data_IF_544710108055
#
_entry.id   IF_544710108055
#
_cell.length_a   1.000
_cell.length_b   1.000
_cell.length_c   1.000
_cell.angle_alpha   90.00
_cell.angle_beta   90.00
_cell.angle_gamma   90.00
#
_symmetry.space_group_name_H-M   'P 1'
#
loop_
_entity.id
_entity.type
_entity.pdbx_description
1 polymer ?
#
# COMPACT_ATOMS: atom_id res chain seq x y z
N UNK A 1 53.21 14.67 -80.87
CA UNK A 1 52.39 16.05 -81.30
C UNK A 1 50.95 16.41 -80.56
N UNK A 2 51.41 17.62 -80.35
CA UNK A 2 50.16 18.11 -79.28
C UNK A 2 48.84 18.65 -79.24
N UNK A 3 48.15 18.74 -78.38
CA UNK A 3 46.51 19.18 -78.22
C UNK A 3 45.62 18.37 -78.79
N UNK A 4 44.45 18.60 -77.36
CA UNK A 4 43.80 19.20 -76.47
C UNK A 4 42.87 18.62 -75.83
N UNK A 5 42.32 18.70 -74.78
CA UNK A 5 41.10 18.37 -74.34
C UNK A 5 40.28 19.96 -74.21
N UNK A 6 38.92 19.53 -74.60
CA UNK A 6 38.05 20.47 -73.47
C UNK A 6 36.60 19.59 -72.67
N UNK A 7 36.66 19.93 -71.43
CA UNK A 7 35.44 19.08 -70.97
C UNK A 7 34.13 20.42 -71.78
N UNK A 8 32.88 19.46 -71.27
CA UNK A 8 32.16 20.65 -70.59
C UNK A 8 31.19 19.94 -69.32
N UNK A 9 30.65 21.15 -68.71
CA UNK A 9 29.90 21.29 -68.08
C UNK A 9 29.23 20.20 -67.02
N UNK A 10 29.83 21.01 -65.14
CA UNK A 10 29.24 20.04 -64.02
C UNK A 10 27.45 21.10 -64.08
N UNK A 11 26.77 20.11 -64.87
CA UNK A 11 25.04 20.83 -64.70
C UNK A 11 24.87 20.13 -62.91
N UNK A 12 24.49 20.91 -62.51
CA UNK A 12 24.64 20.64 -60.96
C UNK A 12 23.12 19.93 -60.91
N UNK A 13 23.07 18.71 -60.52
CA UNK A 13 22.29 17.45 -60.52
C UNK A 13 21.84 17.56 -58.37
N UNK A 14 20.84 18.50 -58.59
CA UNK A 14 20.40 18.65 -57.52
C UNK A 14 20.12 17.13 -56.57
N UNK A 15 19.98 16.24 -56.20
CA UNK A 15 19.69 14.78 -56.55
C UNK A 15 18.32 15.47 -55.63
N UNK A 16 17.26 14.53 -55.99
CA UNK A 16 15.67 14.31 -54.58
C UNK A 16 15.57 13.80 -53.58
N UNK A 17 17.50 13.17 -53.30
CA UNK A 17 16.95 12.04 -52.45
C UNK A 17 17.59 12.82 -50.82
N UNK A 18 17.47 14.13 -50.55
CA UNK A 18 16.50 14.79 -49.57
C UNK A 18 15.40 14.98 -49.06
N UNK A 19 14.41 14.68 -50.36
CA UNK A 19 13.10 15.00 -49.65
C UNK A 19 12.88 13.30 -49.81
N UNK A 20 13.21 12.34 -49.97
CA UNK A 20 13.31 11.17 -49.74
C UNK A 20 13.45 10.55 -48.09
N UNK A 21 14.21 11.26 -47.41
CA UNK A 21 15.08 11.24 -45.88
C UNK A 21 14.19 11.50 -45.16
N UNK A 22 13.12 12.76 -45.28
CA UNK A 22 12.06 13.15 -44.59
C UNK A 22 10.90 12.78 -43.91
N UNK A 23 11.12 11.26 -44.73
CA UNK A 23 9.93 10.53 -44.39
C UNK A 23 10.20 9.05 -43.36
N UNK A 24 11.35 9.21 -42.79
CA UNK A 24 11.44 8.19 -41.45
C UNK A 24 11.73 8.68 -40.03
N UNK A 25 11.48 10.30 -40.05
CA UNK A 25 11.99 10.86 -38.24
C UNK A 25 10.12 10.66 -37.56
N UNK A 26 10.70 9.39 -37.20
CA UNK A 26 9.69 8.93 -36.23
C UNK A 26 10.11 9.08 -34.78
N UNK A 27 9.54 9.45 -33.85
CA UNK A 27 10.00 9.81 -32.28
C UNK A 27 9.56 8.55 -31.53
N UNK A 28 10.19 7.88 -30.54
CA UNK A 28 9.55 6.93 -29.92
C UNK A 28 8.57 7.59 -29.01
N UNK A 29 7.04 7.15 -28.72
CA UNK A 29 5.83 7.56 -27.86
C UNK A 29 5.33 6.76 -27.18
N UNK A 30 4.19 7.15 -26.63
CA UNK A 30 3.11 5.99 -26.16
C UNK A 30 1.70 6.86 -26.25
N UNK A 31 0.76 5.77 -25.94
CA UNK A 31 -0.62 5.82 -26.11
C UNK A 31 -1.23 5.85 -24.62
N UNK A 32 -2.41 7.13 -24.01
CA UNK A 32 -3.31 6.64 -22.69
C UNK A 32 -4.86 7.23 -23.50
N UNK A 33 -5.29 6.01 -23.39
CA UNK A 33 -6.66 5.65 -23.63
C UNK A 33 -7.60 5.41 -23.14
N UNK A 34 -8.72 6.21 -22.88
CA UNK A 34 -10.16 5.76 -22.06
C UNK A 34 -10.69 5.27 -23.15
N UNK A 35 -11.26 3.72 -23.01
CA UNK A 35 -12.39 3.32 -23.62
C UNK A 35 -13.54 3.41 -22.98
N UNK A 36 -14.43 4.52 -23.25
CA UNK A 36 -15.68 3.79 -22.45
C UNK A 36 -17.14 2.99 -23.39
N UNK A 37 -17.14 2.32 -22.83
CA UNK A 37 -18.13 0.94 -22.99
C UNK A 37 -19.54 1.29 -22.82
N UNK A 38 -20.68 1.78 -23.22
CA UNK A 38 -21.72 2.16 -23.38
C UNK A 38 -22.51 1.19 -22.89
N UNK A 39 -23.26 0.33 -22.40
CA UNK A 39 -25.13 -0.22 -22.38
C UNK A 39 -25.88 0.49 -21.94
N UNK A 40 -26.62 0.54 -23.26
CA UNK A 40 -27.96 0.94 -23.50
C UNK A 40 -28.80 -0.08 -23.22
N UNK A 41 -30.37 0.50 -23.12
CA UNK A 41 -31.59 -0.18 -22.63
C UNK A 41 -31.33 -1.72 -21.93
N UNK A 42 -30.48 -1.59 -20.83
CA UNK A 42 -30.45 -2.64 -20.24
C UNK A 42 -31.60 -3.04 -18.73
N UNK A 43 -32.29 -4.09 -18.82
CA UNK A 43 -32.91 -4.10 -17.60
C UNK A 43 -33.18 -5.46 -17.27
N UNK A 44 -32.43 -5.53 -15.65
CA UNK A 44 -32.26 -5.11 -14.99
C UNK A 44 -30.95 -4.83 -15.28
N UNK A 45 -30.13 -3.40 -14.66
CA UNK A 45 -29.11 -3.49 -14.53
C UNK A 45 -28.15 -3.81 -13.40
N UNK A 46 -27.16 -4.28 -13.85
CA UNK A 46 -26.46 -5.26 -12.85
C UNK A 46 -25.67 -4.35 -11.79
N UNK A 47 -25.09 -5.09 -10.88
CA UNK A 47 -24.68 -3.92 -9.88
C UNK A 47 -23.36 -3.60 -10.26
N UNK A 48 -22.63 -2.47 -10.07
CA UNK A 48 -21.31 -1.75 -9.93
C UNK A 48 -20.05 -3.36 -9.46
N UNK A 49 -20.34 -3.86 -8.69
CA UNK A 49 -19.51 -4.76 -8.26
C UNK A 49 -20.05 -6.06 -8.99
N UNK A 50 -20.97 -6.57 -9.40
CA UNK A 50 -21.01 -7.46 -10.19
C UNK A 50 -20.57 -7.42 -11.38
N UNK A 51 -20.08 -6.18 -12.36
CA UNK A 51 -19.62 -5.62 -13.35
C UNK A 51 -17.95 -5.53 -13.08
N UNK A 52 -18.15 -5.01 -12.65
CA UNK A 52 -16.26 -4.87 -11.56
C UNK A 52 -15.61 -6.39 -11.41
N UNK A 53 -16.50 -7.02 -10.84
CA UNK A 53 -15.95 -8.42 -10.41
C UNK A 53 -15.48 -9.48 -11.81
N UNK A 54 -16.62 -9.62 -12.81
CA UNK A 54 -16.96 -9.77 -13.93
C UNK A 54 -15.50 -9.72 -14.87
N UNK A 55 -15.22 -8.29 -14.83
CA UNK A 55 -13.83 -7.38 -15.82
C UNK A 55 -12.72 -7.97 -14.99
N UNK A 56 -12.94 -8.10 -13.59
CA UNK A 56 -11.48 -8.48 -13.16
C UNK A 56 -11.28 -9.85 -13.38
N UNK A 57 -12.15 -10.68 -13.35
CA UNK A 57 -12.36 -12.56 -13.59
C UNK A 57 -11.64 -12.28 -15.12
N UNK A 58 -11.97 -11.85 -15.86
CA UNK A 58 -12.05 -11.64 -17.49
C UNK A 58 -10.38 -11.31 -17.82
N UNK A 59 -10.39 -10.15 -17.69
CA UNK A 59 -8.97 -9.63 -17.41
C UNK A 59 -7.70 -10.28 -17.13
N UNK A 60 -8.05 -11.04 -16.04
CA UNK A 60 -7.57 -12.27 -15.29
C UNK A 60 -6.96 -13.25 -16.00
N UNK A 61 -7.68 -14.19 -16.46
CA UNK A 61 -8.21 -15.32 -17.44
C UNK A 61 -7.54 -14.98 -19.06
N UNK A 62 -7.29 -13.52 -19.50
CA UNK A 62 -7.25 -13.69 -20.99
C UNK A 62 -5.83 -12.33 -20.28
N UNK A 63 -5.23 -11.94 -19.65
CA UNK A 63 -4.22 -11.19 -20.03
C UNK A 63 -3.00 -11.05 -20.56
N UNK A 64 -2.97 -12.85 -20.19
CA UNK A 64 -1.81 -13.87 -21.22
C UNK A 64 -1.71 -13.46 -22.54
N UNK A 65 -2.70 -13.08 -23.31
CA UNK A 65 -3.23 -12.96 -24.86
C UNK A 65 -3.24 -11.65 -25.41
N UNK A 66 -2.83 -10.93 -24.65
CA UNK A 66 -2.99 -9.17 -24.85
C UNK A 66 -1.16 -9.18 -25.49
N UNK A 67 -1.20 -7.70 -25.74
CA UNK A 67 0.18 -7.33 -26.69
C UNK A 67 1.00 -6.75 -25.47
N UNK A 68 2.69 -7.12 -25.40
CA UNK A 68 2.88 -6.66 -24.01
C UNK A 68 3.32 -5.38 -24.08
N UNK A 69 2.92 -4.79 -25.44
CA UNK A 69 3.05 -3.01 -25.22
C UNK A 69 1.61 -2.55 -24.79
N UNK A 70 1.14 -3.16 -24.13
CA UNK A 70 -0.24 -2.95 -23.62
C UNK A 70 -0.41 -2.92 -22.42
N UNK A 71 -0.87 -2.25 -21.88
CA UNK A 71 -1.23 -2.22 -19.77
C UNK A 71 -2.46 -1.41 -19.41
N UNK A 72 -3.64 -1.96 -18.85
CA UNK A 72 -4.57 -1.93 -18.81
C UNK A 72 -4.67 -1.08 -16.94
N UNK A 73 -4.72 -0.11 -16.65
CA UNK A 73 -4.25 1.32 -15.62
C UNK A 73 -5.49 0.83 -15.16
N UNK A 74 -6.75 0.96 -15.36
CA UNK A 74 -7.46 1.40 -14.70
C UNK A 74 -9.11 0.75 -15.33
N UNK A 75 -9.98 0.64 -14.48
CA UNK A 75 -11.45 0.66 -15.17
C UNK A 75 -12.63 0.93 -14.23
N UNK A 76 -13.67 1.41 -14.37
CA UNK A 76 -14.60 2.39 -13.74
C UNK A 76 -15.51 1.93 -13.79
N UNK A 77 -17.02 1.97 -13.09
CA UNK A 77 -18.35 1.63 -13.82
C UNK A 77 -19.30 2.70 -13.34
N UNK A 78 -19.97 3.31 -14.33
CA UNK A 78 -20.38 4.96 -14.26
C UNK A 78 -21.80 4.20 -14.79
N UNK A 79 -22.54 4.94 -13.51
CA UNK A 79 -24.97 4.57 -13.47
C UNK A 79 -25.14 5.73 -14.56
N UNK A 80 -25.11 5.63 -15.84
CA UNK A 80 -25.73 6.61 -16.69
C UNK A 80 -27.26 6.86 -16.37
N UNK A 81 -28.14 5.78 -16.10
CA UNK A 81 -29.47 6.15 -16.30
C UNK A 81 -30.01 4.41 -15.69
N UNK A 82 -31.41 4.95 -15.44
CA UNK A 82 -32.02 3.85 -14.82
C UNK A 82 -32.61 2.49 -15.86
N UNK A 83 -31.38 2.69 -17.34
CA UNK A 83 -31.81 1.52 -18.11
C UNK A 83 -29.89 1.67 -18.53
N UNK A 84 -29.19 2.30 -18.00
CA UNK A 84 -28.30 2.23 -19.22
C UNK A 84 -27.18 2.76 -17.68
N UNK A 85 -25.67 2.05 -18.45
CA UNK A 85 -24.74 1.65 -17.78
C UNK A 85 -23.51 1.80 -18.67
N UNK A 86 -22.07 2.41 -18.15
CA UNK A 86 -20.94 2.96 -18.78
C UNK A 86 -20.08 2.10 -17.91
N UNK A 87 -19.11 1.71 -18.83
CA UNK A 87 -17.58 1.10 -18.23
C UNK A 87 -16.68 1.75 -19.17
N UNK A 88 -15.78 2.23 -18.30
CA UNK A 88 -15.00 3.14 -18.66
C UNK A 88 -13.20 2.29 -18.51
N UNK A 89 -12.40 2.12 -18.95
CA UNK A 89 -11.10 1.05 -19.35
C UNK A 89 -9.97 2.52 -19.92
N UNK A 90 -9.35 3.02 -18.59
CA UNK A 90 -7.66 3.46 -19.43
C UNK A 90 -6.50 2.33 -19.60
N UNK A 91 -6.35 3.03 -20.68
CA UNK A 91 -4.98 2.27 -21.79
C UNK A 91 -3.60 2.42 -21.77
N UNK A 92 -3.07 2.11 -21.41
CA UNK A 92 -1.55 2.39 -21.83
C UNK A 92 -0.88 1.79 -22.64
N UNK A 93 -0.54 2.33 -23.93
CA UNK A 93 0.35 1.90 -25.09
C UNK A 93 2.13 2.15 -24.96
N UNK A 94 2.71 1.40 -25.38
CA UNK A 94 4.24 1.31 -24.82
C UNK A 94 4.68 1.06 -26.20
N UNK A 95 6.56 1.82 -26.25
CA UNK A 95 6.95 1.60 -27.43
C UNK A 95 5.81 1.93 -28.85
N UNK A 96 5.69 3.25 -28.93
CA UNK A 96 5.13 3.31 -30.09
C UNK A 96 5.65 4.04 -30.93
N UNK A 97 5.71 3.88 -32.34
CA UNK A 97 6.08 5.13 -33.52
C UNK A 97 5.54 5.87 -33.62
N UNK A 98 5.87 7.50 -33.40
CA UNK A 98 4.64 8.49 -33.39
C UNK A 98 5.88 9.70 -34.69
N UNK A 99 5.09 9.93 -35.82
CA UNK A 99 5.45 10.17 -37.03
C UNK A 99 5.85 12.04 -36.45
N UNK A 100 7.55 12.09 -36.40
CA UNK A 100 7.06 14.21 -36.13
C UNK A 100 6.41 14.68 -37.17
N UNK A 101 5.99 14.38 -38.40
CA UNK A 101 4.97 14.92 -39.90
C UNK A 101 3.69 15.06 -38.39
N UNK A 102 2.84 15.74 -38.02
CA UNK A 102 1.68 15.67 -37.84
C UNK A 102 0.98 15.38 -38.60
N UNK A 103 0.88 15.92 -40.14
CA UNK A 103 0.00 15.18 -41.19
C UNK A 103 -0.15 13.66 -41.97
N UNK A 104 1.16 12.89 -41.22
CA UNK A 104 1.32 11.37 -41.16
C UNK A 104 0.71 10.47 -40.05
N UNK A 105 -0.08 11.24 -39.18
CA UNK A 105 -0.58 10.65 -37.33
C UNK A 105 -1.34 9.61 -37.66
N UNK A 106 -2.35 9.88 -38.52
CA UNK A 106 -3.50 9.54 -38.80
C UNK A 106 -2.91 7.91 -39.07
N UNK A 107 -2.41 7.42 -39.25
CA UNK A 107 -1.52 5.96 -39.26
C UNK A 107 -1.84 5.34 -38.08
N UNK A 108 -0.91 6.11 -37.23
CA UNK A 108 -0.62 6.20 -35.42
C UNK A 108 -2.02 5.93 -35.02
N UNK A 109 -2.82 6.65 -35.06
CA UNK A 109 -4.59 6.66 -34.74
C UNK A 109 -5.06 5.51 -34.34
N UNK A 110 -5.22 5.12 -36.19
CA UNK A 110 -5.67 3.88 -36.82
C UNK A 110 -5.16 2.72 -35.90
N UNK A 111 -3.69 2.66 -35.86
CA UNK A 111 -2.87 1.54 -35.53
C UNK A 111 -3.52 1.80 -33.52
N UNK A 112 -3.22 2.52 -32.78
CA UNK A 112 -3.84 2.60 -31.30
C UNK A 112 -5.24 2.36 -31.47
N UNK A 113 -6.11 2.60 -31.98
CA UNK A 113 -7.78 2.46 -32.65
C UNK A 113 -7.78 0.99 -32.18
N UNK A 114 -7.00 0.54 -33.19
CA UNK A 114 -7.06 -1.25 -33.51
C UNK A 114 -6.23 -1.79 -32.32
N UNK A 115 -5.42 -1.47 -31.67
CA UNK A 115 -4.52 -2.54 -30.36
C UNK A 115 -5.82 -2.53 -29.22
N UNK A 116 -6.27 -0.74 -28.92
CA UNK A 116 -7.34 -1.43 -28.05
C UNK A 116 -8.67 -2.22 -28.14
N UNK A 117 -8.95 -2.26 -29.88
CA UNK A 117 -10.41 -2.86 -29.90
C UNK A 117 -10.19 -3.99 -30.04
N UNK A 118 -8.86 -4.77 -30.67
CA UNK A 118 -8.37 -6.27 -30.34
C UNK A 118 -8.22 -6.43 -28.79
N UNK A 119 -7.69 -5.48 -27.80
CA UNK A 119 -7.91 -5.59 -26.66
C UNK A 119 -8.98 -6.06 -25.64
N UNK A 120 -10.00 -5.49 -25.88
CA UNK A 120 -11.37 -5.11 -25.58
C UNK A 120 -12.17 -6.57 -26.26
N UNK A 121 -11.62 -7.22 -27.56
CA UNK A 121 -12.42 -7.89 -27.91
C UNK A 121 -11.70 -9.20 -27.46
N UNK A 122 -10.57 -9.54 -27.05
CA UNK A 122 -9.89 -10.46 -26.23
C UNK A 122 -10.77 -10.58 -24.65
N UNK A 123 -10.77 -9.32 -24.33
CA UNK A 123 -10.92 -9.36 -22.93
C UNK A 123 -12.49 -9.74 -22.71
N UNK A 124 -13.58 -9.25 -23.29
CA UNK A 124 -15.31 -8.96 -23.33
C UNK A 124 -15.88 -10.06 -24.74
N UNK A 125 -14.88 -10.45 -25.37
CA UNK A 125 -16.21 -11.11 -27.15
C UNK A 125 -15.66 -12.40 -26.57
N UNK A 126 -15.97 -13.60 -27.27
CA UNK A 126 -16.22 -14.93 -27.08
C UNK A 126 -15.29 -15.51 -27.99
N UNK A 127 -15.31 -16.72 -28.74
CA UNK A 127 -14.21 -17.63 -29.69
C UNK A 127 -14.84 -16.62 -31.20
N UNK A 128 -16.21 -16.35 -31.17
CA UNK A 128 -16.70 -16.08 -32.78
C UNK A 128 -16.95 -14.67 -32.99
N UNK A 129 -15.97 -14.47 -33.89
CA UNK A 129 -15.25 -13.98 -35.15
C UNK A 129 -16.14 -12.05 -34.74
N UNK A 130 -15.84 -11.41 -33.37
CA UNK A 130 -16.34 -10.40 -32.95
C UNK A 130 -14.91 -9.31 -32.63
N UNK A 131 -15.40 -8.72 -34.32
CA UNK A 131 -14.41 -7.72 -33.96
C UNK A 131 -15.24 -6.26 -33.58
N UNK A 132 -14.83 -5.53 -32.08
CA UNK A 132 -15.01 -4.50 -31.50
C UNK A 132 -14.81 -3.37 -32.65
N UNK A 133 -15.56 -2.32 -33.00
CA UNK A 133 -15.07 -1.32 -33.35
C UNK A 133 -15.74 0.06 -32.70
N UNK A 134 -15.08 1.13 -32.22
CA UNK A 134 -15.94 2.35 -31.51
C UNK A 134 -16.87 2.88 -32.83
N UNK A 135 -17.52 3.34 -32.19
CA UNK A 135 -18.55 4.40 -33.16
C UNK A 135 -17.84 5.60 -33.23
N UNK A 136 -16.79 5.75 -32.42
CA UNK A 136 -15.91 7.25 -32.52
C UNK A 136 -14.93 6.65 -31.45
N UNK A 137 -13.64 8.09 -32.03
CA UNK A 137 -12.28 7.32 -31.70
C UNK A 137 -11.93 9.46 -31.76
N UNK A 138 -11.27 10.04 -31.01
CA UNK A 138 -10.85 11.26 -30.81
C UNK A 138 -9.43 11.07 -30.23
N UNK A 139 -8.50 11.25 -31.08
CA UNK A 139 -7.05 11.40 -30.68
C UNK A 139 -6.36 12.59 -30.73
N UNK A 140 -5.33 13.25 -29.90
CA UNK A 140 -5.05 14.01 -29.64
C UNK A 140 -3.46 14.15 -29.56
N UNK A 141 -2.15 14.42 -29.79
CA UNK A 141 -1.34 13.83 -29.82
C UNK A 141 -0.63 15.31 -28.55
N UNK A 142 -0.11 14.81 -28.00
CA UNK A 142 0.49 15.98 -27.02
C UNK A 142 2.28 15.20 -27.12
N UNK A 143 2.92 16.42 -27.55
CA UNK A 143 4.70 15.91 -27.46
C UNK A 143 4.59 13.91 -28.34
N UNK A 144 5.32 13.60 -27.04
CA UNK A 144 5.43 11.92 -27.62
C UNK A 144 4.52 10.93 -27.22
N UNK A 145 3.16 11.51 -27.10
CA UNK A 145 2.01 10.87 -26.38
C UNK A 145 0.88 11.32 -27.13
N UNK A 146 0.45 10.01 -27.29
CA UNK A 146 -0.70 10.17 -28.06
C UNK A 146 -2.18 10.25 -26.87
N UNK A 147 -2.76 10.89 -26.44
CA UNK A 147 -3.80 11.09 -25.68
C UNK A 147 -5.67 10.59 -26.40
N UNK A 148 -6.27 9.95 -25.95
CA UNK A 148 -7.28 9.61 -26.77
C UNK A 148 -9.09 9.08 -25.75
N UNK A 149 -9.69 9.36 -26.54
CA UNK A 149 -11.19 8.54 -25.76
C UNK A 149 -11.68 8.12 -27.21
N UNK A 150 -11.92 6.48 -26.95
CA UNK A 150 -12.68 5.94 -27.90
C UNK A 150 -13.83 5.41 -27.13
N UNK A 151 -15.28 5.40 -28.02
CA UNK A 151 -16.45 5.62 -27.36
C UNK A 151 -17.29 3.73 -28.20
N UNK A 152 -17.69 3.52 -27.35
CA UNK A 152 -17.99 1.90 -28.09
C UNK A 152 -19.90 1.75 -27.08
N UNK A 153 -21.02 1.94 -28.48
CA UNK A 153 -22.08 1.51 -27.72
C UNK A 153 -22.57 0.51 -28.08
N UNK A 154 -23.46 -0.40 -26.85
CA UNK A 154 -23.70 -1.52 -26.97
C UNK A 154 -25.59 -1.04 -26.49
N UNK A 155 -26.34 -1.33 -27.52
CA UNK A 155 -27.48 -1.94 -27.48
C UNK A 155 -27.88 -3.44 -27.49
N UNK A 156 -29.40 -3.68 -26.87
CA UNK A 156 -29.81 -4.84 -26.09
C UNK A 156 -29.61 -5.92 -27.02
N UNK A 157 -29.57 -5.43 -28.46
CA UNK A 157 -29.96 -6.87 -29.71
C UNK A 157 -28.44 -6.71 -30.57
N UNK A 158 -27.34 -5.62 -29.77
CA UNK A 158 -25.73 -6.64 -30.04
C UNK A 158 -24.67 -6.77 -29.08
N UNK A 159 -25.36 -6.51 -27.64
CA UNK A 159 -24.63 -7.29 -26.83
C UNK A 159 -23.87 -9.38 -26.66
N UNK A 160 -24.83 -10.06 -27.99
CA UNK A 160 -24.21 -11.12 -28.08
C UNK A 160 -22.76 -11.45 -28.68
N UNK A 161 -22.04 -10.30 -29.17
CA UNK A 161 -20.53 -9.47 -29.14
C UNK A 161 -20.05 -9.73 -27.98
N UNK A 162 -20.62 -9.69 -26.79
CA UNK A 162 -20.09 -9.53 -25.00
C UNK A 162 -20.33 -10.96 -24.62
N UNK A 163 -20.24 -12.08 -25.18
CA UNK A 163 -20.72 -13.64 -24.80
C UNK A 163 -19.46 -14.17 -23.28
N UNK A 164 -18.37 -13.52 -23.28
CA UNK A 164 -18.05 -13.73 -22.16
C UNK A 164 -18.28 -13.03 -21.10
N UNK A 165 -18.65 -11.65 -21.18
CA UNK A 165 -19.52 -10.63 -20.24
C UNK A 165 -20.99 -11.21 -19.44
N UNK A 166 -21.45 -11.48 -20.59
CA UNK A 166 -22.85 -11.51 -20.27
C UNK A 166 -22.73 -13.06 -20.13
N UNK A 167 -22.23 -13.97 -20.27
CA UNK A 167 -22.05 -15.01 -19.11
C UNK A 167 -21.70 -15.13 -17.98
N UNK A 168 -21.18 -14.51 -16.79
CA UNK A 168 -20.52 -14.30 -15.91
C UNK A 168 -21.58 -13.25 -15.36
N UNK A 169 -22.27 -12.39 -15.88
CA UNK A 169 -23.07 -11.17 -15.38
C UNK A 169 -24.69 -12.53 -15.04
N UNK A 170 -24.66 -13.32 -16.08
CA UNK A 170 -26.00 -14.07 -16.25
C UNK A 170 -25.79 -15.57 -15.06
N UNK A 171 -24.68 -15.51 -14.41
CA UNK A 171 -24.38 -16.81 -13.59
C UNK A 171 -23.70 -17.88 -14.13
N UNK A 172 -23.25 -17.99 -15.78
CA UNK A 172 -23.10 -18.98 -16.53
C UNK A 172 -21.86 -18.59 -16.46
N UNK A 173 -20.81 -19.81 -15.28
CA UNK A 173 -19.27 -19.90 -15.80
C UNK A 173 -19.43 -19.96 -17.18
N UNK A 174 -18.26 -19.36 -18.23
CA UNK A 174 -17.83 -19.79 -19.29
C UNK A 174 -17.44 -21.33 -19.59
N UNK A 175 -18.11 -21.96 -20.34
CA UNK A 175 -18.23 -23.46 -20.90
C UNK A 175 -16.58 -23.48 -21.57
N UNK A 176 -15.33 -23.41 -20.82
CA UNK A 176 -14.36 -24.03 -21.65
C UNK A 176 -13.79 -24.79 -20.67
N UNK A 177 -13.64 -25.62 -20.64
CA UNK A 177 -12.62 -26.77 -20.04
C UNK A 177 -11.33 -26.24 -19.63
N UNK A 178 -10.83 -25.73 -18.95
CA UNK A 178 -9.65 -25.27 -18.31
C UNK A 178 -9.92 -24.87 -16.47
N UNK A 179 -9.37 -25.75 -16.03
CA UNK A 179 -8.93 -25.76 -14.36
C UNK A 179 -8.96 -23.74 -14.09
N UNK A 180 -10.21 -23.59 -13.47
CA UNK A 180 -10.14 -22.40 -12.63
C UNK A 180 -9.08 -22.14 -11.47
N UNK A 181 -8.09 -21.90 -12.34
CA UNK A 181 -6.54 -20.99 -11.80
C UNK A 181 -7.33 -19.63 -11.40
N UNK A 182 -6.67 -18.97 -10.12
CA UNK A 182 -6.59 -17.97 -10.01
C UNK A 182 -6.18 -16.90 -11.11
N UNK A 183 -6.18 -15.97 -10.89
CA UNK A 183 -5.50 -15.31 -12.22
C UNK A 183 -3.87 -15.40 -12.38
N UNK A 184 -3.61 -15.28 -13.13
CA UNK A 184 -1.97 -15.03 -13.97
C UNK A 184 -1.48 -14.32 -12.73
N UNK A 185 -0.81 -15.04 -11.52
CA UNK A 185 -0.12 -14.53 -10.44
C UNK A 185 1.42 -15.17 -10.57
N UNK A 186 2.19 -14.53 -10.51
CA UNK A 186 3.28 -14.69 -10.11
C UNK A 186 3.89 -14.19 -8.69
N UNK A 187 4.84 -15.12 -8.69
CA UNK A 187 5.12 -15.24 -7.14
C UNK A 187 6.41 -14.04 -7.71
N UNK A 188 6.26 -13.02 -6.56
CA UNK A 188 7.15 -11.68 -6.46
C UNK A 188 7.74 -11.41 -5.37
N UNK A 189 8.25 -10.23 -5.52
CA UNK A 189 9.11 -9.95 -4.75
C UNK A 189 8.26 -8.36 -4.07
N UNK A 190 8.40 -7.99 -2.84
CA UNK A 190 8.27 -6.66 -2.31
C UNK A 190 9.28 -5.94 -1.63
N UNK A 191 10.25 -4.76 -1.86
CA UNK A 191 10.86 -4.62 -0.92
C UNK A 191 10.18 -2.78 -0.56
N UNK A 192 10.36 -2.84 0.52
CA UNK A 192 9.99 -1.92 1.41
C UNK A 192 10.82 -1.42 1.87
N UNK A 193 10.96 0.20 1.51
CA UNK A 193 12.12 1.24 2.11
C UNK A 193 10.91 2.23 3.02
N UNK A 194 11.96 1.98 4.25
CA UNK A 194 11.56 3.17 5.23
C UNK A 194 12.23 4.10 5.17
N UNK A 195 11.54 5.36 5.89
CA UNK A 195 12.39 6.69 6.00
C UNK A 195 11.22 7.24 6.84
N UNK A 196 12.50 7.38 8.12
CA UNK A 196 11.40 8.00 9.24
C UNK A 196 12.25 9.49 9.49
N UNK A 197 11.60 10.79 8.99
CA UNK A 197 12.16 12.04 8.82
C UNK A 197 12.10 12.64 10.50
N UNK A 198 13.14 13.45 11.25
CA UNK A 198 12.70 14.27 12.19
C UNK A 198 13.06 15.33 11.67
N UNK A 199 12.46 16.34 12.50
CA UNK A 199 12.35 17.97 11.85
C UNK A 199 12.61 18.87 13.05
N UNK A 200 13.23 20.18 13.12
CA UNK A 200 12.96 21.12 14.12
C UNK A 200 13.71 20.56 15.44
N UNK A 201 15.03 19.76 15.42
CA UNK A 201 15.38 19.64 16.37
C UNK A 201 16.43 20.64 16.74
N UNK A 202 16.60 20.58 18.04
CA UNK A 202 17.13 21.81 18.87
C UNK A 202 18.65 21.59 18.99
N UNK A 203 18.83 20.01 18.75
CA UNK A 203 20.55 19.40 18.51
C UNK A 203 19.97 17.96 17.68
N UNK A 204 20.78 17.73 16.44
CA UNK A 204 20.95 17.09 15.38
C UNK A 204 22.02 15.91 16.47
N UNK A 205 21.34 14.65 16.60
CA UNK A 205 22.04 13.60 17.35
C UNK A 205 23.62 13.13 16.09
N UNK A 206 24.27 12.74 16.83
CA UNK A 206 25.35 12.44 16.04
C UNK A 206 25.19 10.68 14.99
N UNK A 207 25.67 10.20 13.89
CA UNK A 207 25.30 9.80 13.23
C UNK A 207 25.67 8.49 14.10
N UNK A 208 26.52 8.41 14.62
CA UNK A 208 27.36 7.31 15.80
C UNK A 208 25.96 6.92 16.78
N UNK A 209 25.93 7.87 17.36
CA UNK A 209 24.50 7.67 18.10
C UNK A 209 23.24 6.97 17.55
N UNK A 210 22.83 7.39 16.90
CA UNK A 210 21.63 7.20 16.05
C UNK A 210 21.95 5.75 15.35
N UNK A 211 22.88 4.99 14.84
CA UNK A 211 22.74 4.06 14.32
C UNK A 211 23.38 2.97 15.30
N UNK A 212 24.28 3.61 16.57
CA UNK A 212 23.90 2.75 17.57
C UNK A 212 22.66 1.96 18.64
N UNK A 213 22.39 3.03 18.53
CA UNK A 213 20.75 3.03 19.04
C UNK A 213 19.48 1.79 18.18
N UNK A 214 19.87 2.47 16.56
CA UNK A 214 18.83 1.86 16.05
C UNK A 214 19.32 0.10 15.73
N UNK A 215 20.44 -0.18 15.51
CA UNK A 215 21.03 -1.64 15.56
C UNK A 215 20.52 -2.77 16.78
N UNK A 216 20.80 -2.00 18.25
CA UNK A 216 20.93 -2.51 19.11
C UNK A 216 19.32 -2.85 19.42
N UNK A 217 18.11 -2.03 19.13
CA UNK A 217 17.26 -2.29 18.76
C UNK A 217 15.82 -2.52 17.55
N UNK A 218 16.12 -2.16 16.64
CA UNK A 218 15.76 -3.06 15.31
C UNK A 218 15.71 -4.54 15.23
N UNK A 219 17.00 -5.11 15.13
CA UNK A 219 16.70 -6.61 15.68
C UNK A 219 15.90 -7.27 16.23
N UNK A 220 15.78 -6.85 17.58
CA UNK A 220 14.77 -6.91 18.46
C UNK A 220 13.12 -6.84 18.32
N UNK A 221 13.13 -5.72 17.84
CA UNK A 221 11.62 -5.57 16.94
C UNK A 221 11.09 -6.31 15.83
N UNK A 222 11.80 -6.58 15.22
CA UNK A 222 11.83 -7.39 13.52
C UNK A 222 11.96 -8.72 14.07
N UNK A 223 12.89 -9.56 14.44
CA UNK A 223 13.04 -11.00 14.76
C UNK A 223 11.69 -11.48 15.11
N UNK A 224 11.16 -11.80 14.61
CA UNK A 224 10.01 -12.66 14.45
C UNK A 224 10.30 -14.25 15.28
N UNK A 225 9.78 -13.75 16.94
CA UNK A 225 9.42 -15.01 17.52
C UNK A 225 8.46 -15.83 16.52
N UNK A 226 8.78 -17.15 16.03
CA UNK A 226 7.61 -17.42 15.60
C UNK A 226 6.94 -18.19 15.95
N UNK A 227 6.10 -17.15 16.60
CA UNK A 227 4.76 -17.08 17.06
C UNK A 227 3.86 -18.30 16.63
N UNK A 228 3.60 -19.39 16.46
CA UNK A 228 2.80 -20.59 16.81
C UNK A 228 0.93 -20.47 16.60
N UNK A 229 0.87 -19.12 16.72
CA UNK A 229 -0.92 -18.54 16.39
C UNK A 229 -0.60 -17.58 15.26
N UNK A 230 -1.28 -17.92 14.06
CA UNK A 230 -1.18 -17.11 12.80
C UNK A 230 -0.33 -16.89 11.88
N UNK A 231 -0.31 -18.14 11.50
CA UNK A 231 0.37 -17.31 10.08
C UNK A 231 -0.11 -16.14 9.30
N UNK A 232 0.56 -15.61 9.24
CA UNK A 232 0.02 -13.97 8.68
C UNK A 232 1.20 -14.68 7.13
N UNK A 233 0.67 -14.16 5.66
CA UNK A 233 1.22 -14.71 4.71
C UNK A 233 2.68 -13.70 4.22
N UNK A 234 2.77 -12.75 4.75
CA UNK A 234 3.72 -11.72 4.57
C UNK A 234 4.68 -11.67 5.63
N UNK A 235 5.92 -12.04 5.84
CA UNK A 235 6.84 -11.56 6.54
C UNK A 235 7.46 -10.97 6.14
N UNK A 236 7.84 -9.55 6.87
CA UNK A 236 8.95 -9.15 6.12
C UNK A 236 10.43 -9.46 7.00
N UNK A 237 11.65 -9.02 6.09
CA UNK A 237 12.97 -9.73 6.31
C UNK A 237 13.54 -8.32 6.20
N UNK A 238 14.25 -7.95 6.66
CA UNK A 238 15.44 -6.75 7.02
C UNK A 238 16.46 -7.46 6.40
N UNK A 239 16.78 -5.99 5.02
CA UNK A 239 17.52 -6.60 3.60
C UNK A 239 18.52 -5.00 3.60
N UNK A 240 18.37 -4.16 4.10
CA UNK A 240 19.21 -2.95 4.50
C UNK A 240 19.65 -2.44 5.88
N UNK A 241 20.56 -2.49 6.09
CA UNK A 241 20.96 -1.85 7.18
C UNK A 241 20.49 -0.36 7.35
N UNK A 242 20.37 0.25 9.15
CA UNK A 242 20.11 1.32 9.27
C UNK A 242 21.11 2.16 8.70
N UNK A 243 20.72 3.41 8.14
CA UNK A 243 21.61 4.38 7.73
C UNK A 243 20.80 6.13 8.32
N UNK A 244 21.67 6.82 8.49
CA UNK A 244 21.75 7.87 8.94
C UNK A 244 21.91 9.23 7.91
N UNK A 245 20.99 10.10 7.60
CA UNK A 245 21.24 10.80 6.85
C UNK A 245 20.80 12.34 7.73
N UNK A 246 21.94 13.33 7.81
CA UNK A 246 21.88 14.54 7.97
C UNK A 246 21.41 15.54 6.96
N UNK A 247 20.29 16.14 7.16
CA UNK A 247 19.83 17.11 6.09
C UNK A 247 19.10 18.67 6.67
N UNK A 248 20.04 19.20 6.44
CA UNK A 248 19.92 20.80 7.03
C UNK A 248 20.23 20.99 8.37
N UNK A 249 20.12 21.85 9.13
CA UNK A 249 20.67 22.56 10.16
C UNK A 249 20.28 21.36 11.75
N UNK A 250 18.79 21.69 11.56
CA UNK A 250 17.85 21.07 12.61
C UNK A 250 16.75 20.33 12.07
N UNK A 251 17.47 18.47 11.36
CA UNK A 251 16.74 17.36 10.70
C UNK A 251 17.79 16.58 10.16
N UNK A 252 17.28 15.32 10.65
CA UNK A 252 18.19 14.23 9.75
C UNK A 252 16.85 13.02 9.53
N UNK A 253 17.63 11.80 9.19
CA UNK A 253 16.70 11.05 8.07
C UNK A 253 17.10 9.42 8.70
N UNK A 254 15.95 8.89 9.18
CA UNK A 254 16.96 6.97 9.42
C UNK A 254 16.21 6.51 8.22
N UNK A 255 17.03 5.66 7.55
CA UNK A 255 16.17 4.98 6.46
C UNK A 255 16.85 3.13 6.74
N UNK A 256 15.87 2.40 6.60
CA UNK A 256 15.90 0.90 6.51
C UNK A 256 15.31 -0.19 5.61
N UNK A 257 15.33 -0.86 5.23
CA UNK A 257 14.96 -1.67 3.74
C UNK A 257 14.36 -2.85 4.58
N UNK A 258 13.11 -3.72 4.09
CA UNK A 258 12.45 -4.87 4.40
C UNK A 258 12.46 -5.92 2.78
N UNK A 259 12.65 -7.09 2.84
CA UNK A 259 11.92 -7.27 1.81
C UNK A 259 10.58 -8.97 2.20
N UNK A 260 9.32 -9.00 1.07
CA UNK A 260 8.88 -9.87 0.90
C UNK A 260 9.12 -10.90 0.16
N UNK A 261 9.41 -11.79 0.05
CA UNK A 261 9.88 -12.41 -0.82
C UNK A 261 8.22 -13.42 -1.02
N UNK A 262 8.07 -14.34 -1.87
CA UNK A 262 6.85 -15.23 -2.48
C UNK A 262 5.80 -14.74 -1.96
N UNK A 263 5.37 -13.48 -2.75
CA UNK A 263 4.00 -12.80 -2.46
C UNK A 263 3.31 -13.23 -3.98
N UNK A 264 2.14 -13.73 -4.17
CA UNK A 264 1.65 -13.54 -5.02
C UNK A 264 0.42 -12.78 -5.58
N UNK A 265 0.84 -11.86 -6.65
CA UNK A 265 0.13 -11.08 -7.45
C UNK A 265 0.08 -10.89 -9.21
N UNK A 266 -1.22 -10.21 -9.18
CA UNK A 266 -1.28 -10.18 -10.70
C UNK A 266 -0.21 -9.51 -11.44
N UNK A 267 -0.34 -10.30 -12.52
CA UNK A 267 1.23 -9.87 -13.60
C UNK A 267 0.82 -8.59 -13.89
N UNK A 268 -0.77 -7.83 -14.31
CA UNK A 268 -1.43 -6.94 -14.45
C UNK A 268 -1.08 -5.75 -13.49
N UNK A 269 0.35 -4.75 -13.66
CA UNK A 269 1.00 -3.83 -12.55
C UNK A 269 -0.53 -2.91 -11.92
N UNK A 270 -1.38 -2.53 -13.35
CA UNK A 270 -2.45 -1.40 -13.19
C UNK A 270 -3.20 -2.39 -12.50
N UNK A 271 -3.75 -3.62 -11.69
CA UNK A 271 -4.78 -4.07 -11.14
C UNK A 271 -4.17 -4.79 -9.70
N UNK A 272 -3.19 -4.42 -9.54
CA UNK A 272 -2.84 -4.58 -8.04
C UNK A 272 -3.05 -3.72 -6.57
N UNK A 273 -3.98 -3.04 -6.84
CA UNK A 273 -4.02 -2.24 -6.01
C UNK A 273 -4.45 -2.67 -4.51
N UNK A 274 -5.38 -4.08 -4.24
CA UNK A 274 -5.71 -4.92 -3.24
C UNK A 274 -4.22 -5.21 -2.81
N UNK A 275 -3.18 -5.83 -3.67
CA UNK A 275 -2.40 -5.88 -3.40
C UNK A 275 -1.44 -4.87 -2.39
N UNK A 276 -1.53 -4.14 -3.01
CA UNK A 276 -0.91 -2.87 -2.15
C UNK A 276 -1.64 -2.18 -0.81
N UNK A 277 -2.81 -2.49 -0.80
CA UNK A 277 -3.37 -2.08 0.51
C UNK A 277 -3.08 -3.16 1.54
N UNK A 278 -3.15 -4.90 0.64
CA UNK A 278 -2.74 -5.83 1.92
C UNK A 278 -0.73 -5.26 1.82
N UNK A 279 -0.13 -4.83 1.16
CA UNK A 279 1.15 -4.54 1.35
C UNK A 279 1.29 -3.48 2.30
N UNK A 280 0.33 -2.07 2.42
CA UNK A 280 0.29 -0.92 3.57
C UNK A 280 -0.48 -1.49 4.44
N UNK A 281 -1.03 -2.83 4.72
CA UNK A 281 -1.48 -2.88 6.21
C UNK A 281 0.18 -3.67 6.66
N UNK A 282 0.90 -4.63 5.98
CA UNK A 282 2.08 -5.03 6.25
C UNK A 282 2.61 -3.70 6.93
N UNK A 283 2.96 -2.70 6.10
CA UNK A 283 4.08 -1.25 6.47
C UNK A 283 3.33 -1.00 7.66
N UNK A 284 2.36 -0.66 8.09
CA UNK A 284 1.34 0.04 9.34
C UNK A 284 1.82 -1.23 10.20
N UNK A 285 1.63 -2.29 10.17
CA UNK A 285 1.94 -3.47 11.22
C UNK A 285 3.51 -3.22 11.56
N UNK A 286 4.21 -3.23 10.71
CA UNK A 286 5.81 -3.21 10.90
C UNK A 286 6.03 -1.91 11.84
N UNK A 287 5.83 -1.19 11.00
CA UNK A 287 6.30 0.09 11.52
C UNK A 287 5.09 0.66 13.16
N UNK A 288 4.44 0.30 13.11
CA UNK A 288 3.65 -0.25 14.29
C UNK A 288 4.70 -0.80 15.75
N UNK A 289 4.84 -2.09 15.18
CA UNK A 289 5.86 -2.88 15.81
C UNK A 289 7.27 -2.24 16.49
N UNK A 290 7.62 -1.56 15.26
CA UNK A 290 9.14 -1.17 15.22
C UNK A 290 8.74 0.28 16.37
N UNK A 291 8.00 1.61 16.51
CA UNK A 291 7.86 2.46 17.01
C UNK A 291 6.94 2.82 18.38
N UNK A 292 5.89 1.71 18.16
CA UNK A 292 4.86 1.63 19.58
C UNK A 292 5.68 0.41 20.41
N UNK A 293 4.95 0.69 21.73
CA UNK A 293 5.20 0.05 22.99
C UNK A 293 3.70 -1.03 22.84
N UNK A 294 3.92 -2.26 23.18
CA UNK A 294 2.64 -3.35 23.42
C UNK A 294 1.66 -2.54 23.89
N UNK A 295 0.39 -2.84 23.14
CA UNK A 295 -0.99 -2.18 23.57
C UNK A 295 -0.95 -0.72 23.66
N UNK A 296 -0.05 0.17 22.73
CA UNK A 296 -0.18 1.53 23.06
C UNK A 296 -1.22 1.73 21.72
N UNK A 297 -1.70 3.08 21.28
CA UNK A 297 -2.74 3.78 20.82
C UNK A 297 -1.57 3.89 19.24
N UNK A 298 -2.25 2.93 18.28
CA UNK A 298 -1.26 3.03 17.08
C UNK A 298 -0.88 3.96 16.33
N UNK A 299 0.69 4.31 15.86
CA UNK A 299 0.36 5.39 14.30
C UNK A 299 0.03 4.85 13.44
N UNK A 300 -0.43 6.41 12.81
CA UNK A 300 -0.83 6.51 11.73
C UNK A 300 -0.40 6.60 10.67
N UNK A 301 0.28 6.06 9.10
CA UNK A 301 0.94 6.24 8.26
C UNK A 301 0.16 6.79 7.40
N UNK A 302 1.06 7.43 6.62
CA UNK A 302 0.62 8.02 5.17
C UNK A 302 0.89 6.97 4.39
N UNK A 303 -0.11 6.88 3.11
CA UNK A 303 0.05 5.95 2.14
C UNK A 303 1.43 5.71 1.59
N UNK A 304 1.92 4.46 1.24
CA UNK A 304 3.34 4.35 0.61
C UNK A 304 3.19 4.69 -0.99
N UNK A 305 4.37 5.21 -1.94
CA UNK A 305 4.54 5.14 -2.77
C UNK A 305 4.68 3.90 -3.35
N UNK A 306 3.88 3.53 -4.52
CA UNK A 306 4.18 2.52 -4.82
C UNK A 306 4.51 2.35 -6.62
N UNK A 307 5.93 1.54 -6.50
CA UNK A 307 6.56 1.38 -7.94
C UNK A 307 6.16 0.13 -8.46
N UNK A 308 5.66 -0.42 -9.08
CA UNK A 308 5.79 -2.00 -9.70
C UNK A 308 5.99 -2.41 -10.89
N UNK A 309 6.60 -3.43 -11.16
CA UNK A 309 7.11 -4.45 -12.50
C UNK A 309 6.36 -5.75 -12.82
N UNK A 310 7.04 -6.42 -13.67
CA UNK A 310 6.51 -7.32 -13.79
C UNK A 310 6.64 -8.56 -12.18
N UNK A 311 7.76 -8.33 -11.72
CA UNK A 311 8.12 -9.67 -10.58
C UNK A 311 8.53 -8.84 -9.57
N UNK A 312 7.98 -7.84 -9.20
CA UNK A 312 8.90 -6.90 -8.62
C UNK A 312 7.76 -5.41 -7.81
N UNK A 313 7.45 -5.67 -6.01
CA UNK A 313 6.84 -3.92 -6.28
C UNK A 313 7.91 -3.82 -5.32
N UNK A 314 8.50 -2.28 -5.50
CA UNK A 314 8.68 -1.19 -4.63
C UNK A 314 7.83 -0.43 -3.91
N UNK A 315 7.66 -0.45 -1.94
CA UNK A 315 6.67 0.19 -1.44
C UNK A 315 7.85 1.37 -1.05
N UNK A 316 7.86 2.51 -1.16
CA UNK A 316 8.79 3.61 -0.64
C UNK A 316 7.85 4.67 0.59
N UNK A 317 7.83 4.09 1.48
CA UNK A 317 7.18 4.88 3.35
C UNK A 317 7.99 5.55 3.56
N UNK A 318 6.90 6.90 3.37
CA UNK A 318 8.35 7.98 4.17
C UNK A 318 7.03 8.48 5.62
N UNK A 319 7.81 8.94 6.83
CA UNK A 319 6.83 9.53 7.90
C UNK A 319 7.86 10.23 8.48
N UNK A 320 7.06 11.09 8.67
CA UNK A 320 7.58 12.71 9.42
C UNK A 320 7.14 12.93 10.56
N UNK A 321 8.26 13.05 11.75
CA UNK A 321 7.17 13.14 12.99
C UNK A 321 6.94 14.85 13.68
N UNK A 322 6.37 15.05 14.11
CA UNK A 322 5.34 15.94 14.48
C UNK A 322 5.91 16.09 15.92
N UNK A 323 5.54 17.21 16.75
CA UNK A 323 5.68 17.64 18.19
C UNK A 323 4.22 16.92 18.61
N UNK A 324 3.44 16.68 18.26
CA UNK A 324 1.95 16.10 18.64
C UNK A 324 2.23 14.27 18.51
N UNK A 325 3.00 13.68 17.82
CA UNK A 325 3.39 12.97 17.93
C UNK A 325 4.15 12.05 19.24
N UNK A 326 4.98 12.92 19.56
CA UNK A 326 6.15 12.32 21.15
C UNK A 326 5.02 12.09 21.99
N UNK A 327 3.89 12.40 22.34
CA UNK A 327 2.64 12.34 23.64
C UNK A 327 2.53 11.02 23.54
N UNK A 328 3.01 9.85 22.83
CA UNK A 328 2.68 8.63 22.68
C UNK A 328 3.30 7.66 23.55
N UNK A 329 2.82 6.50 23.93
CA UNK A 329 4.21 5.51 24.56
C UNK A 329 4.98 5.14 23.39
N UNK A 330 6.31 5.57 23.28
CA UNK A 330 7.39 5.03 22.16
C UNK A 330 7.47 3.29 22.71
N UNK A 331 8.10 2.75 21.49
CA UNK A 331 8.71 1.75 21.45
C UNK A 331 10.12 1.79 22.55
N UNK A 332 10.78 0.57 22.85
CA UNK A 332 12.45 1.04 23.12
C UNK A 332 13.18 1.67 22.54
N UNK A 333 12.89 1.38 20.51
CA UNK A 333 13.88 1.97 19.94
C UNK A 333 13.24 3.26 19.89
N UNK A 334 12.42 3.48 19.99
CA UNK A 334 11.86 5.24 19.40
C UNK A 334 11.87 6.02 20.65
N UNK A 335 11.72 5.40 21.76
CA UNK A 335 12.43 6.09 23.31
C UNK A 335 13.65 6.41 22.90
N UNK A 336 14.86 5.80 22.47
CA UNK A 336 16.34 5.95 22.47
C UNK A 336 16.48 7.00 20.63
N UNK A 337 16.00 6.73 20.40
CA UNK A 337 16.34 7.52 19.31
C UNK A 337 15.46 9.08 19.67
N UNK A 338 14.56 9.81 20.32
CA UNK A 338 14.42 10.71 20.78
C UNK A 338 14.96 11.06 21.80
N UNK A 339 15.65 10.37 22.93
CA UNK A 339 16.64 10.96 23.85
C UNK A 339 17.76 11.39 23.06
N UNK A 340 18.34 10.30 22.18
CA UNK A 340 19.85 10.97 21.42
C UNK A 340 19.30 12.02 20.80
N UNK A 341 18.15 12.30 20.00
CA UNK A 341 17.70 13.53 19.24
C UNK A 341 17.06 14.76 20.23
N UNK A 342 17.58 14.85 21.25
CA UNK A 342 17.22 15.50 22.27
C UNK A 342 15.70 16.45 22.47
N UNK A 343 14.46 15.14 21.84
CA UNK A 343 13.47 15.62 22.16
C UNK A 343 12.46 14.97 23.16
N UNK A 344 13.22 14.05 24.06
CA UNK A 344 12.80 13.62 25.04
C UNK A 344 13.74 13.29 26.33
N UNK A 345 13.42 13.64 27.46
CA UNK A 345 14.24 13.30 28.64
C UNK A 345 14.46 11.77 28.66
N UNK A 346 15.48 11.83 29.42
CA UNK A 346 15.87 10.17 30.02
C UNK A 346 15.21 10.15 30.94
N UNK A 347 14.16 8.94 30.94
CA UNK A 347 13.07 7.98 32.07
C UNK A 347 14.14 7.68 33.02
N UNK A 348 13.87 7.88 34.29
CA UNK A 348 14.75 7.31 35.33
C UNK A 348 14.04 6.03 35.14
N UNK A 349 14.62 5.15 34.71
CA UNK A 349 14.98 3.38 34.65
C UNK A 349 15.58 3.04 33.47
N UNK A 350 16.60 2.86 33.06
CA UNK A 350 17.26 1.96 32.29
C UNK A 350 18.86 2.33 32.30
N UNK A 351 19.75 2.09 33.46
CA UNK A 351 21.04 1.88 33.76
C UNK A 351 21.31 0.67 32.65
N UNK A 352 22.39 1.19 31.21
CA UNK A 352 22.81 0.04 31.19
C UNK A 352 24.16 0.33 31.33
N UNK A 353 25.18 -0.77 31.82
CA UNK A 353 26.11 -0.46 32.50
C UNK A 353 27.27 -0.53 31.41
N UNK A 354 27.77 0.76 30.96
CA UNK A 354 28.77 0.96 30.08
C UNK A 354 29.73 1.14 30.95
N UNK A 355 30.48 0.08 31.53
CA UNK A 355 31.94 0.26 32.09
C UNK A 355 32.73 0.48 31.41
N UNK A 356 33.53 2.05 31.43
CA UNK A 356 34.62 2.46 31.29
C UNK A 356 35.33 3.35 31.61
N UNK A 357 35.44 3.23 33.21
CA UNK A 357 37.16 3.88 33.84
C UNK A 357 37.35 3.78 34.53
N UNK A 358 38.36 2.94 34.29
CA UNK A 358 39.66 2.12 35.28
C UNK A 358 39.99 3.15 36.36
N UNK A 359 39.68 2.73 37.48
CA UNK A 359 40.68 2.62 38.65
C UNK A 359 40.34 2.25 40.00
N UNK A 360 41.11 1.23 40.07
CA UNK A 360 41.88 0.67 41.31
C UNK A 360 40.76 -0.28 42.41
N UNK A 361 41.40 -1.42 42.72
CA UNK A 361 40.73 -2.21 44.07
C UNK A 361 39.60 -2.86 43.58
N UNK A 362 39.66 -4.76 43.87
CA UNK A 362 40.77 -5.28 43.92
C UNK A 362 39.95 -6.21 44.49
N UNK A 363 39.26 -7.35 44.09
CA UNK A 363 38.93 -8.92 44.28
C UNK A 363 37.91 -9.52 43.89
N UNK A 364 38.58 -10.81 43.38
CA UNK A 364 38.01 -11.80 43.23
C UNK A 364 36.46 -12.24 42.58
N UNK A 365 36.60 -12.65 40.93
CA UNK A 365 35.73 -13.60 40.46
C UNK A 365 35.08 -14.95 41.19
N UNK A 366 34.36 -15.51 40.63
CA UNK A 366 33.37 -16.36 40.66
C UNK A 366 32.75 -16.63 41.77
N UNK A 367 31.02 -17.14 41.72
CA UNK A 367 31.03 -18.43 41.64
C UNK A 367 29.68 -18.83 41.17
N UNK A 368 29.45 -19.73 40.37
CA UNK A 368 29.05 -20.48 39.66
C UNK A 368 27.17 -21.57 40.68
N UNK A 369 26.03 -21.17 40.51
CA UNK A 369 25.34 -22.53 41.08
C UNK A 369 26.16 -23.28 42.33
N UNK A 370 25.85 -22.54 43.79
CA UNK A 370 25.29 -23.05 44.85
C UNK A 370 25.44 -22.79 45.99
N UNK A 371 24.41 -22.15 46.87
CA UNK A 371 24.38 -21.67 48.02
C UNK A 371 24.27 -20.88 48.22
N UNK A 372 22.97 -19.53 48.26
CA UNK A 372 22.74 -18.70 48.85
C UNK A 372 22.48 -18.98 50.52
N UNK A 373 23.54 -18.01 51.35
CA UNK A 373 23.65 -18.30 52.96
C UNK A 373 22.53 -17.78 53.04
N UNK A 374 22.23 -18.61 54.37
CA UNK A 374 20.79 -19.24 55.29
C UNK A 374 20.47 -17.65 55.79
N UNK A 375 21.31 -16.76 56.45
CA UNK A 375 20.31 -15.52 56.49
C UNK A 375 19.95 -14.66 55.19
N UNK A 376 20.29 -14.90 54.08
CA UNK A 376 19.37 -14.07 52.70
C UNK A 376 18.00 -14.88 53.02
N UNK A 377 18.07 -15.91 53.25
CA UNK A 377 16.24 -16.53 53.62
C UNK A 377 15.43 -16.18 54.83
N UNK A 378 16.36 -15.83 55.64
CA UNK A 378 16.20 -15.35 56.76
C UNK A 378 14.99 -13.95 56.54
N UNK A 379 15.58 -13.15 56.05
CA UNK A 379 14.75 -11.89 55.32
C UNK A 379 13.83 -12.07 54.78
N UNK A 380 14.07 -12.62 53.51
CA UNK A 380 13.17 -12.54 52.19
C UNK A 380 11.38 -13.23 52.35
N UNK A 381 12.21 -14.08 53.21
CA UNK A 381 10.60 -14.83 54.23
C UNK A 381 9.74 -14.49 54.55
N UNK A 382 9.74 -13.05 55.84
CA UNK A 382 8.93 -12.76 56.38
C UNK A 382 8.79 -11.53 55.30
N UNK A 383 9.41 -10.98 54.72
CA UNK A 383 8.93 -9.70 53.74
C UNK A 383 7.76 -10.07 52.67
N UNK A 384 8.16 -11.53 52.39
CA UNK A 384 6.79 -11.86 51.59
C UNK A 384 5.81 -12.34 52.24
N UNK A 385 6.06 -12.78 53.31
CA UNK A 385 4.47 -13.10 54.25
C UNK A 385 3.92 -11.67 54.30
N UNK A 386 4.50 -10.97 54.87
CA UNK A 386 3.95 -9.37 55.07
C UNK A 386 3.33 -8.46 53.85
N UNK A 387 4.00 -8.73 52.35
CA UNK A 387 3.31 -8.27 51.34
C UNK A 387 2.07 -8.39 50.72
N UNK A 388 2.34 -10.35 51.48
CA UNK A 388 0.94 -11.04 50.99
C UNK A 388 -0.15 -10.49 52.06
N UNK A 389 0.10 -10.83 53.35
CA UNK A 389 -1.04 -10.55 54.47
C UNK A 389 -1.43 -9.01 53.97
N UNK A 390 -1.16 -8.37 53.94
CA UNK A 390 -1.62 -6.80 54.11
C UNK A 390 -2.63 -6.63 52.80
N UNK A 391 -2.40 -7.00 51.70
CA UNK A 391 -4.15 -7.17 50.64
C UNK A 391 -4.71 -7.87 51.35
N UNK A 392 -4.66 -9.09 51.41
CA UNK A 392 -5.67 -9.90 52.50
C UNK A 392 -6.14 -9.43 53.43
N UNK A 393 -5.20 -8.96 54.23
CA UNK A 393 -6.61 -7.96 55.44
C UNK A 393 -7.34 -7.16 55.19
N UNK A 394 -7.18 -6.38 53.85
CA UNK A 394 -7.63 -5.44 53.43
C UNK A 394 -8.72 -5.55 52.74
N UNK A 395 -8.58 -6.42 51.91
CA UNK A 395 -10.07 -7.67 51.51
C UNK A 395 -10.97 -8.18 52.69
N UNK A 396 -9.83 -8.69 53.41
CA UNK A 396 -11.27 -9.19 54.55
C UNK A 396 -12.33 -7.93 55.29
N UNK A 397 -11.48 -6.76 55.42
CA UNK A 397 -11.58 -6.04 56.09
C UNK A 397 -12.88 -5.27 55.55
N UNK A 398 -12.48 -5.05 53.95
CA UNK A 398 -13.63 -4.47 53.16
C UNK A 398 -14.71 -5.60 52.85
N UNK A 399 -14.42 -6.89 52.84
CA UNK A 399 -15.97 -8.34 52.91
C UNK A 399 -16.78 -8.18 54.00
N UNK A 400 -15.76 -8.09 55.40
CA UNK A 400 -16.79 -7.27 56.29
C UNK A 400 -17.41 -6.33 56.70
N UNK A 401 -16.89 -5.29 56.40
CA UNK A 401 -17.47 -4.27 56.28
C UNK A 401 -18.71 -3.75 55.40
N UNK A 402 -18.69 -4.68 53.90
CA UNK A 402 -19.51 -4.47 52.78
C UNK A 402 -20.88 -4.94 52.61
N UNK A 403 -20.53 -6.02 53.79
CA UNK A 403 -22.03 -6.53 53.90
C UNK A 403 -23.59 -5.78 54.38
N UNK A 404 -23.23 -4.76 54.89
CA UNK A 404 -24.04 -3.82 56.03
C UNK A 404 -24.47 -2.47 54.77
N UNK A 405 -23.99 -2.41 53.22
CA UNK A 405 -23.89 -1.19 52.50
C UNK A 405 -24.87 -1.84 51.45
N UNK A 406 -25.12 -2.99 50.82
CA UNK A 406 -25.91 -3.71 49.72
C UNK A 406 -27.31 -3.87 50.50
N UNK A 407 -27.77 -4.10 51.43
CA UNK A 407 -29.28 -4.40 51.81
C UNK A 407 -29.81 -3.40 52.09
N UNK A 408 -29.84 -2.35 52.58
CA UNK A 408 -30.38 -0.85 52.35
C UNK A 408 -30.21 -0.02 51.46
N UNK A 409 -30.16 -0.49 50.43
CA UNK A 409 -30.07 0.26 48.86
C UNK A 409 -31.07 -0.57 48.45
N UNK A 410 -31.49 -1.68 48.69
CA UNK A 410 -32.62 -2.06 47.76
C UNK A 410 -34.22 -2.09 48.13
N UNK A 411 -34.45 -1.22 49.88
CA UNK A 411 -35.50 -1.31 50.60
C UNK A 411 -36.43 0.32 50.69
N UNK A 412 -34.83 1.23 49.75
CA UNK A 412 -35.59 2.57 49.86
C UNK A 412 -36.60 3.34 48.68
N UNK A 413 -36.04 2.19 47.50
CA UNK A 413 -37.10 2.67 46.68
C UNK A 413 -38.43 2.00 46.15
N UNK A 414 -38.82 1.62 46.93
CA UNK A 414 -40.66 1.04 46.99
C UNK A 414 -41.57 2.06 47.91
N UNK A 415 -41.04 2.65 48.26
CA UNK A 415 -41.98 3.88 49.20
C UNK A 415 -41.87 5.45 48.83
N UNK A 416 -42.45 5.99 47.81
CA UNK A 416 -42.74 7.12 47.49
C UNK A 416 -43.77 7.37 46.12
N UNK A 417 -44.90 6.54 46.19
CA UNK A 417 -46.43 7.10 45.60
C UNK A 417 -47.39 7.22 46.80
N UNK A 418 -47.28 8.00 47.41
CA UNK A 418 -48.36 8.55 48.22
C UNK A 418 -48.80 10.03 47.17
N UNK A 419 -50.31 9.59 46.68
CA UNK A 419 -51.28 10.50 45.99
C UNK A 419 -51.72 11.67 47.01
N UNK A 420 -51.56 12.55 46.74
CA UNK A 420 -52.16 13.56 47.62
C UNK A 420 -53.10 14.51 46.63
N UNK A 421 -54.34 14.06 47.37
CA UNK A 421 -55.52 14.52 47.16
C UNK A 421 -56.09 15.69 48.20
N UNK A 422 -55.90 17.02 47.80
CA UNK A 422 -57.40 17.60 48.63
C UNK A 422 -57.76 19.22 47.88
N UNK A 423 -57.97 19.48 47.19
CA UNK A 423 -59.54 20.00 47.19
C UNK A 423 -59.14 21.68 47.32
N UNK A 424 -59.68 22.32 46.05
CA UNK A 424 -60.66 23.69 45.93
C UNK A 424 -60.37 24.76 46.72
N UNK A 425 -59.90 25.85 46.04
CA UNK A 425 -61.34 26.79 46.00
C UNK A 425 -60.72 28.46 45.15
N UNK A 426 -61.44 28.52 44.30
CA UNK A 426 -60.95 29.98 43.36
C UNK A 426 -62.05 31.19 44.33
N UNK A 427 -61.53 32.79 43.50
CA UNK A 427 -62.32 33.42 43.28
C UNK A 427 -61.33 34.23 42.50
N UNK A 428 -62.41 35.35 41.52
CA UNK A 428 -62.14 35.93 40.39
C UNK A 428 -60.87 36.25 39.43
#
# INVERSE_FOLDING_TARGET
>A
MEEKSPFPDLGTIHRPMDAALRWLDSISGSAVVQARLAFNSFTPIPSESLVLSAITSLLSSRFKDLSDSLTVLNFTYENVSETSYAVIFTFSISNMSIPENPDLRNGTYTQVENIISNALTIILAGPVNSTFHPQNSNFTNIFNQIVGEMLYNFQKENITQLINLLNILNGLSPTTTVQSTSPPSILGTVLIYIRLVFKNLTNVPSEADVLKAANALLDSSVRLARDTETVRVYNPVSIQNVTYQKFGINSYIISFGFEISNISFTVNTGLRNETYDVIQSTINHLLNRILNAPNSTPFTFPRANYMSNSTMIVADSEYVFSEGDINFKPSGFLSQILVVSGLSSPSPNTTVPTSNLTSEFGLLSTLTEKELPGWALAIIIPCIIAIILIPCWILLCCLLCGCCAGLRRRYSRRRSYNVQYTTRNGLF
#
